data_IF_928791268181
#
_entry.id   IF_928791268181
#
_cell.length_a   1.000
_cell.length_b   1.000
_cell.length_c   1.000
_cell.angle_alpha   90.00
_cell.angle_beta   90.00
_cell.angle_gamma   90.00
#
_symmetry.space_group_name_H-M   'P 1'
#
loop_
_entity.id
_entity.type
_entity.pdbx_description
1 polymer ?
#
# COMPACT_ATOMS: atom_id res chain seq x y z
N UNK A 1 -8.79 24.95 -60.30
CA UNK A 1 -8.94 23.59 -60.47
C UNK A 1 -7.61 23.24 -60.13
N UNK A 2 -6.65 23.26 -58.83
CA UNK A 2 -5.48 22.39 -59.22
C UNK A 2 -5.92 20.75 -59.17
N UNK A 3 -5.27 19.89 -59.90
CA UNK A 3 -5.20 18.50 -59.44
C UNK A 3 -3.84 18.52 -59.12
N UNK A 4 -3.46 17.78 -57.80
CA UNK A 4 -1.99 17.35 -57.67
C UNK A 4 -2.51 15.67 -57.20
N UNK A 5 -1.91 15.27 -57.69
CA UNK A 5 -2.05 13.85 -57.47
C UNK A 5 -0.95 13.67 -56.70
N UNK A 6 -1.39 12.01 -55.85
CA UNK A 6 -0.34 11.86 -54.43
C UNK A 6 -0.46 10.23 -54.50
N UNK A 7 -0.04 9.55 -55.54
CA UNK A 7 0.28 8.50 -55.90
C UNK A 7 1.99 8.08 -55.51
N UNK A 8 1.75 7.04 -54.19
CA UNK A 8 2.91 6.74 -54.28
C UNK A 8 4.03 6.56 -53.84
N UNK A 9 5.28 6.66 -52.43
CA UNK A 9 6.13 6.24 -52.01
C UNK A 9 5.67 4.98 -50.74
N UNK A 10 6.08 4.24 -50.91
CA UNK A 10 6.37 2.79 -50.14
C UNK A 10 7.37 2.79 -49.36
N UNK A 11 7.11 3.49 -48.07
CA UNK A 11 8.62 3.21 -47.38
C UNK A 11 8.64 2.04 -46.94
N UNK A 12 9.40 0.82 -46.94
CA UNK A 12 9.42 -0.15 -46.02
C UNK A 12 9.99 -0.29 -44.52
N UNK A 13 8.97 -0.61 -43.80
CA UNK A 13 9.46 -0.29 -42.12
C UNK A 13 10.09 -1.93 -41.83
N UNK A 14 11.69 -1.87 -41.83
CA UNK A 14 12.69 -2.76 -41.23
C UNK A 14 12.28 -3.27 -40.10
N UNK A 15 11.59 -3.85 -39.64
CA UNK A 15 11.84 -4.79 -38.05
C UNK A 15 13.28 -4.33 -37.97
N UNK A 16 13.81 -3.68 -37.02
CA UNK A 16 15.33 -3.58 -36.27
C UNK A 16 15.05 -2.79 -35.61
N UNK A 17 16.06 -4.11 -34.21
CA UNK A 17 16.05 -4.29 -32.54
C UNK A 17 16.54 -2.95 -32.00
N UNK A 18 15.89 -1.98 -31.09
CA UNK A 18 16.95 -1.25 -29.82
C UNK A 18 16.87 -1.80 -29.17
N UNK A 19 18.12 -2.85 -28.61
CA UNK A 19 18.30 -2.99 -27.50
C UNK A 19 19.36 -1.79 -26.75
N UNK A 20 18.80 -1.04 -25.98
CA UNK A 20 19.81 0.09 -25.64
C UNK A 20 20.74 -0.40 -23.89
N UNK A 21 21.74 -1.03 -24.71
CA UNK A 21 22.68 -1.38 -23.33
C UNK A 21 23.17 -0.30 -22.40
N UNK A 22 21.99 -0.90 -21.09
CA UNK A 22 22.72 0.01 -19.75
C UNK A 22 24.06 -0.66 -19.27
N UNK A 23 25.17 0.30 -18.96
CA UNK A 23 26.16 0.41 -18.70
C UNK A 23 26.47 -0.16 -16.99
N UNK A 24 26.34 -0.99 -16.59
CA UNK A 24 26.44 -1.22 -14.52
C UNK A 24 27.89 -0.14 -14.35
N UNK A 25 27.52 0.84 -13.87
CA UNK A 25 28.24 1.39 -13.03
C UNK A 25 28.38 0.16 -11.63
N UNK A 26 29.23 -0.42 -11.40
CA UNK A 26 29.90 -1.07 -10.03
C UNK A 26 30.16 -0.32 -9.28
N UNK A 27 29.41 0.13 -8.44
CA UNK A 27 30.28 1.18 -6.98
C UNK A 27 30.88 0.02 -6.20
N UNK A 28 31.99 -0.18 -6.41
CA UNK A 28 32.91 -0.77 -5.44
C UNK A 28 32.92 0.22 -4.35
N UNK A 29 32.22 -0.84 -2.83
CA UNK A 29 32.06 -0.47 -1.54
C UNK A 29 33.39 -0.56 -1.02
N UNK A 30 34.08 0.04 -0.75
CA UNK A 30 35.40 -0.31 0.16
C UNK A 30 35.21 -0.90 1.67
N UNK A 31 35.25 -1.81 1.44
CA UNK A 31 34.93 -2.31 3.46
C UNK A 31 36.17 -1.48 3.88
N UNK A 32 35.75 -1.45 4.90
CA UNK A 32 36.27 -0.63 6.29
C UNK A 32 36.25 -1.42 7.11
N UNK A 33 37.40 -1.87 7.71
CA UNK A 33 38.01 -3.09 8.88
C UNK A 33 37.63 -3.02 10.24
N UNK A 34 36.67 -3.94 10.83
CA UNK A 34 36.43 -4.18 11.93
C UNK A 34 37.66 -4.67 13.09
N UNK A 35 38.31 -4.02 13.49
CA UNK A 35 39.38 -4.23 14.35
C UNK A 35 38.80 -5.22 15.67
N UNK A 36 39.39 -6.32 15.73
CA UNK A 36 39.50 -7.27 16.77
C UNK A 36 39.19 -6.82 18.24
N UNK A 37 38.54 -7.35 18.71
CA UNK A 37 38.60 -8.35 19.96
C UNK A 37 38.83 -9.08 20.40
N UNK A 38 39.59 -10.01 20.13
CA UNK A 38 39.53 -11.56 20.55
C UNK A 38 39.89 -11.65 22.20
N UNK A 39 39.44 -12.54 22.92
CA UNK A 39 39.89 -12.63 24.39
C UNK A 39 39.14 -14.39 24.25
N UNK A 40 40.29 -15.07 24.53
CA UNK A 40 40.35 -16.82 24.32
C UNK A 40 39.45 -17.36 25.03
N UNK A 41 38.44 -18.45 24.62
CA UNK A 41 39.42 -19.42 25.30
C UNK A 41 38.36 -20.58 24.62
N UNK A 42 39.40 -22.12 24.08
CA UNK A 42 39.16 -23.49 24.22
C UNK A 42 38.06 -24.13 24.13
N UNK A 43 37.75 -24.75 22.96
CA UNK A 43 38.15 -26.48 22.95
C UNK A 43 37.03 -26.50 21.46
N UNK A 44 37.87 -27.74 20.79
CA UNK A 44 37.21 -28.65 20.26
C UNK A 44 36.56 -28.50 18.66
N UNK A 45 37.83 -28.89 17.77
CA UNK A 45 37.66 -29.76 16.65
C UNK A 45 36.56 -30.47 16.14
N UNK A 46 36.36 -30.01 14.59
CA UNK A 46 36.05 -31.17 14.14
C UNK A 46 36.21 -30.73 12.08
N UNK A 47 37.54 -30.86 11.18
CA UNK A 47 37.53 -31.46 10.09
C UNK A 47 37.15 -30.11 9.31
N UNK A 48 38.30 -29.56 8.50
CA UNK A 48 38.23 -29.17 7.48
C UNK A 48 38.61 -29.93 6.34
N UNK A 49 37.77 -30.75 5.54
CA UNK A 49 37.98 -31.50 4.67
C UNK A 49 36.55 -32.21 3.93
N UNK A 50 35.77 -31.17 3.71
CA UNK A 50 34.84 -31.63 2.34
C UNK A 50 34.60 -30.50 1.70
N UNK A 51 35.19 -29.72 0.74
CA UNK A 51 34.98 -29.11 -0.22
C UNK A 51 33.37 -29.69 -0.84
N UNK A 52 33.05 -30.09 -0.74
CA UNK A 52 32.04 -30.03 -2.06
C UNK A 52 31.22 -28.78 -2.40
N UNK A 53 31.59 -28.24 -3.60
CA UNK A 53 31.16 -27.04 -4.15
C UNK A 53 30.02 -27.16 -4.07
N UNK A 54 29.10 -27.39 -3.05
CA UNK A 54 27.41 -27.16 -3.28
C UNK A 54 26.93 -26.08 -4.03
N UNK A 55 27.06 -26.22 -5.76
CA UNK A 55 25.84 -25.44 -6.59
C UNK A 55 24.66 -25.91 -6.22
N UNK A 56 24.17 -25.69 -5.58
CA UNK A 56 22.29 -25.47 -6.28
C UNK A 56 22.04 -24.11 -5.31
N UNK A 57 21.24 -23.63 -6.44
CA UNK A 57 20.08 -22.35 -5.82
C UNK A 57 19.20 -22.52 -5.16
N UNK A 58 19.29 -21.96 -3.85
CA UNK A 58 17.97 -21.91 -2.67
C UNK A 58 17.40 -20.61 -3.10
N UNK A 59 16.33 -21.11 -4.50
CA UNK A 59 15.38 -19.81 -4.73
C UNK A 59 14.58 -19.58 -3.32
N UNK A 60 14.88 -19.07 -2.37
CA UNK A 60 13.69 -18.98 -1.28
C UNK A 60 12.93 -18.42 -1.65
N UNK A 61 11.80 -19.26 -0.75
CA UNK A 61 10.68 -18.55 -1.42
C UNK A 61 9.90 -17.39 -0.52
N UNK A 62 9.23 -16.94 -0.86
CA UNK A 62 8.58 -15.91 -0.26
C UNK A 62 6.85 -15.78 -0.05
N UNK A 63 6.20 -14.88 0.53
CA UNK A 63 4.93 -15.84 1.16
C UNK A 63 4.59 -13.76 0.07
N UNK A 64 2.88 -14.05 -0.25
CA UNK A 64 2.86 -12.42 -0.89
C UNK A 64 1.80 -12.32 0.34
N UNK A 65 1.90 -11.19 0.93
CA UNK A 65 1.10 -10.30 1.97
C UNK A 65 -0.27 -10.72 1.43
N UNK A 66 -0.64 -10.38 0.32
CA UNK A 66 -2.43 -10.31 0.39
C UNK A 66 -2.88 -11.46 0.18
N UNK A 67 -2.41 -12.50 -0.57
CA UNK A 67 -3.09 -13.76 -0.55
C UNK A 67 -2.49 -14.98 -0.05
N UNK A 68 -1.47 -15.09 0.88
CA UNK A 68 -0.37 -15.93 1.98
C UNK A 68 -0.35 -17.01 1.20
N UNK A 69 0.08 -17.11 0.12
CA UNK A 69 0.45 -18.26 -0.92
C UNK A 69 2.24 -17.81 -1.19
N UNK A 70 2.83 -18.99 -0.64
CA UNK A 70 4.32 -18.78 -0.94
C UNK A 70 4.91 -18.73 -2.69
N UNK A 71 5.59 -18.05 -3.21
CA UNK A 71 5.89 -17.95 -4.49
C UNK A 71 7.72 -18.42 -4.48
N UNK A 72 8.34 -18.91 -5.56
CA UNK A 72 9.84 -18.91 -5.91
C UNK A 72 9.96 -17.03 -5.79
N UNK A 73 10.90 -16.41 -5.13
CA UNK A 73 11.00 -14.72 -5.32
C UNK A 73 10.92 -14.26 -6.96
N UNK A 74 11.69 -15.18 -7.97
CA UNK A 74 11.52 -14.28 -9.27
C UNK A 74 9.98 -14.45 -9.83
N UNK A 75 8.80 -14.72 -8.90
CA UNK A 75 7.08 -14.13 -8.78
C UNK A 75 6.85 -13.70 -7.94
N UNK A 76 7.52 -13.37 -6.90
CA UNK A 76 7.33 -11.73 -5.97
C UNK A 76 7.87 -10.29 -6.91
N UNK A 77 6.58 -9.74 -6.27
CA UNK A 77 7.11 -8.11 -6.67
C UNK A 77 6.91 -7.48 -6.02
N UNK A 78 7.63 -6.10 -5.75
CA UNK A 78 7.71 -5.19 -4.28
C UNK A 78 6.71 -3.94 -5.01
N UNK A 79 5.27 -4.64 -4.01
CA UNK A 79 3.84 -3.52 -4.20
C UNK A 79 4.41 -2.42 -3.23
N UNK A 80 3.78 -1.41 -3.48
CA UNK A 80 4.20 -0.08 -2.77
C UNK A 80 2.88 0.17 -2.07
N UNK A 81 3.16 0.86 -0.24
CA UNK A 81 1.70 1.43 0.05
C UNK A 81 2.61 2.76 0.54
N UNK A 82 1.17 3.33 0.30
CA UNK A 82 0.22 3.42 -0.48
C UNK A 82 0.81 2.93 -1.87
N UNK A 83 0.13 3.67 -2.97
CA UNK A 83 0.01 2.94 -4.49
C UNK A 83 1.46 4.64 -5.17
N UNK A 84 2.34 3.81 -5.79
CA UNK A 84 3.16 5.23 -6.37
C UNK A 84 2.72 6.33 -6.69
N UNK A 85 0.98 6.43 -7.30
CA UNK A 85 0.68 7.62 -8.00
C UNK A 85 0.47 8.48 -6.63
N UNK A 86 -0.08 8.49 -5.71
CA UNK A 86 0.00 9.21 -4.50
C UNK A 86 0.74 10.12 -3.90
N UNK A 87 2.11 9.81 -4.68
CA UNK A 87 3.71 11.14 -4.57
C UNK A 87 4.18 11.30 -5.76
N UNK A 88 2.99 11.52 -7.00
CA UNK A 88 3.53 12.32 -7.88
C UNK A 88 3.31 14.08 -7.75
N UNK A 89 4.40 14.38 -8.10
CA UNK A 89 3.90 16.01 -7.63
C UNK A 89 4.75 16.15 -6.80
N UNK A 90 5.31 15.27 -5.60
CA UNK A 90 6.22 15.58 -4.81
C UNK A 90 7.53 15.06 -5.08
N UNK A 91 8.63 15.98 -4.02
CA UNK A 91 9.77 16.26 -4.25
C UNK A 91 10.48 14.57 -4.04
N UNK A 92 11.35 14.48 -4.27
CA UNK A 92 12.32 12.28 -3.93
C UNK A 92 12.52 13.02 -2.38
N UNK A 93 12.68 13.84 -1.43
CA UNK A 93 12.70 13.91 -0.06
C UNK A 93 11.34 12.94 0.29
N UNK A 94 10.27 13.34 -0.25
CA UNK A 94 9.22 12.14 0.42
C UNK A 94 8.66 11.00 -0.34
N UNK A 95 10.29 10.29 -1.20
CA UNK A 95 9.69 9.46 -1.46
C UNK A 95 10.37 8.46 -0.66
N UNK A 96 11.59 8.95 -0.31
CA UNK A 96 12.88 7.81 0.62
C UNK A 96 11.94 7.31 2.11
N UNK A 97 12.19 5.88 2.06
CA UNK A 97 11.20 4.57 2.98
C UNK A 97 9.95 4.82 2.83
N UNK A 98 9.48 4.60 1.54
CA UNK A 98 8.56 4.15 1.07
C UNK A 98 7.93 2.94 1.30
N UNK A 99 6.97 2.12 2.12
CA UNK A 99 6.82 0.86 2.78
C UNK A 99 6.83 0.25 1.44
N UNK A 100 7.46 -0.69 1.31
CA UNK A 100 7.23 -1.78 0.52
C UNK A 100 6.64 -3.39 1.03
N UNK A 101 5.90 -3.92 0.40
CA UNK A 101 5.78 -5.46 1.07
C UNK A 101 5.88 -6.42 -0.08
N UNK A 102 5.94 -7.55 0.32
CA UNK A 102 6.05 -8.92 -1.12
C UNK A 102 5.00 -8.97 -1.66
N UNK A 103 4.43 -9.20 -3.04
CA UNK A 103 3.19 -9.53 -3.25
C UNK A 103 3.56 -10.62 -4.82
N UNK A 104 2.79 -11.56 -5.35
CA UNK A 104 2.48 -11.66 -6.03
C UNK A 104 2.19 -11.23 -7.60
N UNK A 105 2.69 -11.52 -8.60
CA UNK A 105 2.43 -10.43 -9.83
C UNK A 105 0.58 -10.58 -9.89
N UNK A 106 -0.02 -11.58 -9.83
CA UNK A 106 -1.54 -11.31 -9.84
C UNK A 106 -2.34 -10.23 -8.74
N UNK A 107 -1.53 -10.46 -7.35
CA UNK A 107 -2.21 -9.47 -6.48
C UNK A 107 -1.77 -8.62 -6.77
N UNK A 108 -0.25 -7.58 -7.29
CA UNK A 108 -0.06 -6.37 -7.64
C UNK A 108 -0.94 -6.17 -8.64
N UNK A 109 -0.67 -6.23 -9.92
CA UNK A 109 -1.72 -6.02 -11.04
C UNK A 109 -3.24 -6.02 -10.95
N UNK A 110 -3.51 -6.70 -10.13
CA UNK A 110 -5.13 -6.49 -9.54
C UNK A 110 -5.62 -5.14 -9.20
N UNK A 111 -4.74 -4.60 -8.37
CA UNK A 111 -5.35 -3.20 -7.50
C UNK A 111 -4.79 -2.16 -9.11
N UNK A 112 -4.43 -2.34 -9.76
CA UNK A 112 -4.14 -0.33 -11.00
C UNK A 112 -5.67 0.11 -11.21
N UNK A 113 -6.61 -0.48 -11.26
CA UNK A 113 -8.05 0.32 -11.33
C UNK A 113 -8.39 0.67 -10.15
N UNK A 114 -7.68 0.05 -8.96
CA UNK A 114 -8.36 0.81 -7.38
C UNK A 114 -7.90 1.70 -7.04
N UNK A 115 -6.14 1.72 -7.38
CA UNK A 115 -4.97 2.53 -7.36
C UNK A 115 -6.27 3.86 -8.06
N UNK A 116 -5.50 3.54 -9.53
CA UNK A 116 -6.21 4.88 -10.10
C UNK A 116 -7.45 5.43 -9.81
N UNK A 117 -8.63 4.52 -9.18
CA UNK A 117 -10.10 5.04 -9.12
C UNK A 117 -9.48 6.60 -7.82
N UNK A 118 -8.72 5.51 -6.89
CA UNK A 118 -8.43 6.22 -5.42
C UNK A 118 -7.80 7.12 -5.48
N UNK A 119 -7.03 7.78 -6.50
CA UNK A 119 -5.50 9.05 -7.38
C UNK A 119 -6.67 9.86 -7.56
N UNK A 120 -7.43 9.31 -8.47
CA UNK A 120 -8.93 10.33 -8.97
C UNK A 120 -9.77 10.78 -8.11
N UNK A 121 -10.10 10.36 -7.17
CA UNK A 121 -10.97 10.81 -5.72
C UNK A 121 -9.87 11.87 -5.18
N UNK A 122 -8.72 11.39 -4.71
CA UNK A 122 -8.05 12.38 -4.05
C UNK A 122 -7.73 13.41 -5.06
N UNK A 123 -7.56 13.09 -6.03
CA UNK A 123 -6.95 14.55 -7.50
C UNK A 123 -8.61 15.26 -7.40
N UNK A 124 -9.65 14.87 -6.90
CA UNK A 124 -10.65 15.69 -7.37
C UNK A 124 -11.24 16.63 -5.84
N UNK A 125 -10.75 16.01 -4.95
CA UNK A 125 -10.91 16.68 -3.34
C UNK A 125 -9.89 17.62 -2.99
N UNK A 126 -8.27 17.63 -3.41
CA UNK A 126 -7.45 17.79 -3.01
C UNK A 126 -7.32 19.75 -3.31
N UNK A 127 -7.30 19.98 -2.19
CA UNK A 127 -7.33 21.58 -1.69
C UNK A 127 -5.85 22.33 -1.33
N UNK A 128 -5.06 21.70 -1.70
CA UNK A 128 -3.94 21.48 -1.37
C UNK A 128 -2.63 21.79 -2.72
N UNK A 129 -2.01 22.91 -2.56
CA UNK A 129 -1.05 22.98 -3.85
C UNK A 129 0.07 21.94 -4.40
N UNK A 130 0.68 21.31 -3.14
CA UNK A 130 1.22 19.84 -3.08
C UNK A 130 0.59 18.96 -4.11
N UNK A 131 -0.76 18.73 -3.79
CA UNK A 131 -1.46 17.77 -4.75
C UNK A 131 -1.76 18.00 -5.85
N UNK A 132 -1.42 19.15 -6.78
CA UNK A 132 -1.93 20.01 -8.15
C UNK A 132 -1.36 18.89 -9.06
N UNK A 133 0.16 18.07 -9.25
CA UNK A 133 0.16 17.24 -10.17
C UNK A 133 -0.64 16.15 -10.05
N UNK A 134 -1.54 15.54 -8.68
CA UNK A 134 -2.22 14.86 -8.43
C UNK A 134 -3.87 15.00 -9.20
N UNK A 135 -4.01 16.32 -9.10
CA UNK A 135 -5.25 16.91 -9.84
C UNK A 135 -5.14 16.77 -11.44
N UNK A 136 -4.03 17.04 -11.84
CA UNK A 136 -3.66 17.84 -13.02
C UNK A 136 -3.80 16.10 -13.65
N UNK A 137 -3.45 14.97 -13.05
CA UNK A 137 -3.25 13.99 -13.88
C UNK A 137 -5.28 13.26 -13.64
N UNK A 138 -5.66 13.41 -12.78
CA UNK A 138 -6.69 13.45 -12.31
C UNK A 138 -7.88 13.80 -13.47
N UNK A 139 -7.73 15.29 -13.70
CA UNK A 139 -8.60 15.41 -15.18
C UNK A 139 -8.23 14.84 -15.89
N UNK A 140 -7.03 14.81 -16.25
CA UNK A 140 -6.84 14.27 -17.67
C UNK A 140 -7.17 12.51 -17.78
N UNK A 141 -7.19 11.83 -17.01
CA UNK A 141 -7.57 10.41 -16.78
C UNK A 141 -9.06 10.29 -16.89
N UNK A 142 -9.89 11.69 -16.50
CA UNK A 142 -11.35 11.73 -16.60
C UNK A 142 -11.71 11.83 -17.92
N UNK A 143 -11.10 12.91 -18.25
CA UNK A 143 -11.56 13.45 -19.64
C UNK A 143 -11.18 12.76 -20.99
N UNK A 144 -10.39 11.81 -20.65
CA UNK A 144 -9.53 10.96 -21.59
C UNK A 144 -10.58 9.27 -22.16
N UNK A 145 -11.27 8.92 -20.84
CA UNK A 145 -12.28 8.02 -21.57
C UNK A 145 -13.56 8.43 -21.36
N UNK A 146 -13.87 7.90 -22.27
CA UNK A 146 -15.61 7.86 -22.25
C UNK A 146 -16.60 7.49 -20.87
N UNK A 147 -16.42 6.77 -20.52
CA UNK A 147 -16.76 6.27 -19.28
C UNK A 147 -16.69 7.20 -18.07
N UNK A 148 -14.92 8.25 -18.55
CA UNK A 148 -14.84 9.01 -16.99
C UNK A 148 -15.29 10.37 -17.56
N UNK A 149 -16.28 10.80 -18.60
CA UNK A 149 -17.33 11.63 -19.05
C UNK A 149 -18.78 11.24 -18.22
N UNK A 150 -19.24 9.77 -18.70
CA UNK A 150 -20.28 9.35 -17.66
C UNK A 150 -20.65 9.45 -16.30
N UNK A 151 -19.43 9.97 -15.17
CA UNK A 151 -19.46 10.41 -14.44
C UNK A 151 -19.34 11.31 -13.63
N UNK A 152 -19.80 12.45 -14.61
CA UNK A 152 -19.08 13.99 -14.31
C UNK A 152 -21.31 14.24 -14.35
N UNK A 153 -21.53 14.55 -13.03
CA UNK A 153 -22.85 15.20 -12.68
C UNK A 153 -22.58 16.77 -13.28
N UNK A 154 -24.01 17.11 -13.95
CA UNK A 154 -23.99 18.53 -14.72
C UNK A 154 -25.15 19.22 -14.14
N UNK A 155 -25.03 20.01 -13.89
CA UNK A 155 -26.45 20.96 -12.86
C UNK A 155 -27.53 21.44 -14.14
N UNK A 156 -28.36 22.09 -13.84
CA UNK A 156 -29.21 22.98 -14.50
C UNK A 156 -28.85 23.55 -15.77
N UNK A 157 -27.86 24.24 -14.82
CA UNK A 157 -26.92 25.35 -15.87
C UNK A 157 -25.69 24.74 -17.03
N UNK A 158 -25.86 23.21 -17.50
CA UNK A 158 -25.26 23.02 -18.32
C UNK A 158 -24.14 22.73 -17.77
N UNK A 159 -23.46 23.04 -16.55
CA UNK A 159 -21.83 23.38 -15.81
C UNK A 159 -22.17 22.02 -15.24
N UNK A 160 -20.63 21.05 -15.17
CA UNK A 160 -19.93 20.54 -14.28
C UNK A 160 -20.16 19.95 -13.08
N UNK A 161 -21.14 19.94 -12.34
CA UNK A 161 -20.78 20.37 -10.99
C UNK A 161 -20.63 19.13 -9.46
N UNK A 162 -19.95 18.24 -10.17
CA UNK A 162 -20.02 16.79 -9.50
C UNK A 162 -19.18 15.62 -10.48
N UNK A 163 -17.88 14.44 -9.26
CA UNK A 163 -17.65 13.97 -10.06
C UNK A 163 -18.01 12.54 -9.32
N UNK A 164 -18.47 11.32 -9.50
CA UNK A 164 -19.13 10.28 -9.20
C UNK A 164 -17.72 9.58 -9.02
N UNK A 165 -17.60 8.47 -7.52
CA UNK A 165 -16.31 7.43 -8.05
C UNK A 165 -17.00 6.21 -7.19
N UNK A 166 -16.56 4.85 -7.42
CA UNK A 166 -16.90 3.91 -7.29
C UNK A 166 -16.87 3.55 -5.28
N UNK A 167 -17.86 3.35 -4.79
CA UNK A 167 -17.46 3.41 -3.15
C UNK A 167 -16.29 1.78 -3.29
N UNK A 168 -17.07 0.90 -3.74
CA UNK A 168 -15.86 -0.21 -3.42
C UNK A 168 -14.27 -0.36 -4.42
N UNK A 169 -14.18 0.04 -5.09
CA UNK A 169 -12.32 0.62 -5.59
C UNK A 169 -12.03 1.36 -4.27
N UNK A 170 -12.91 2.00 -3.57
CA UNK A 170 -12.22 2.66 -2.63
C UNK A 170 -11.77 2.22 -1.39
N UNK A 171 -13.14 1.34 -0.76
CA UNK A 171 -12.86 0.25 0.20
C UNK A 171 -11.59 -0.76 -0.28
N UNK A 172 -11.55 -1.19 -1.27
CA UNK A 172 -10.73 -2.24 -1.55
C UNK A 172 -9.34 -1.27 -1.29
N UNK A 173 -9.04 -0.17 -1.88
CA UNK A 173 -7.78 0.34 -1.63
C UNK A 173 -7.29 0.66 0.02
N UNK A 174 -8.27 0.40 1.26
CA UNK A 174 -8.01 1.17 2.06
C UNK A 174 -7.65 -0.38 2.58
N UNK A 175 -8.44 -1.72 2.07
CA UNK A 175 -8.16 -2.89 2.95
C UNK A 175 -6.86 -3.44 2.30
N UNK A 176 -6.48 -2.73 1.13
CA UNK A 176 -5.32 -3.44 0.61
C UNK A 176 -4.16 -3.22 1.38
N UNK A 177 -3.82 -1.69 1.21
CA UNK A 177 -3.13 -0.68 2.08
C UNK A 177 -3.18 -1.32 3.98
N UNK A 178 -4.11 -1.29 4.14
CA UNK A 178 -4.01 -2.03 5.86
C UNK A 178 -3.21 -3.16 5.86
N UNK A 179 -3.55 -4.16 4.95
CA UNK A 179 -3.06 -5.71 5.02
C UNK A 179 -1.49 -5.25 4.77
N UNK A 180 -1.24 -4.29 3.86
CA UNK A 180 0.04 -4.12 3.38
C UNK A 180 0.94 -3.40 4.57
N UNK A 181 0.40 -2.57 5.45
CA UNK A 181 0.90 -2.12 6.19
C UNK A 181 0.86 -3.09 7.49
N UNK A 182 -0.23 -3.65 8.08
CA UNK A 182 -0.20 -5.06 9.07
C UNK A 182 0.73 -5.71 8.83
N UNK A 183 1.26 -6.32 7.22
CA UNK A 183 2.18 -7.17 7.23
C UNK A 183 3.62 -6.18 7.79
N UNK A 184 3.85 -4.93 7.12
CA UNK A 184 5.36 -4.75 7.31
C UNK A 184 5.51 -4.74 8.74
N UNK A 185 4.56 -3.99 9.80
CA UNK A 185 4.32 -4.11 11.64
C UNK A 185 4.28 -4.98 12.20
N UNK A 186 3.95 -6.08 11.85
CA UNK A 186 4.22 -7.45 12.60
C UNK A 186 4.80 -8.74 11.87
N UNK A 187 5.17 -8.27 10.39
CA UNK A 187 5.93 -9.86 10.03
C UNK A 187 4.83 -10.66 9.59
N UNK A 188 3.33 -10.41 9.80
CA UNK A 188 2.52 -11.61 9.67
C UNK A 188 1.52 -11.44 8.94
N UNK A 189 0.63 -11.98 8.19
CA UNK A 189 -0.27 -12.08 7.33
C UNK A 189 -1.85 -11.68 7.97
N UNK A 190 -2.32 -10.56 7.57
CA UNK A 190 -3.86 -10.57 8.06
C UNK A 190 -4.29 -12.33 7.44
N UNK A 191 -5.16 -13.13 8.58
CA UNK A 191 -5.91 -13.85 8.28
C UNK A 191 -7.50 -14.22 7.54
N UNK A 192 -7.44 -14.84 6.75
CA UNK A 192 -8.96 -14.51 5.98
C UNK A 192 -9.95 -14.87 6.89
N UNK A 193 -9.71 -15.44 8.45
CA UNK A 193 -10.47 -15.16 8.94
C UNK A 193 -11.05 -14.10 9.81
N UNK A 194 -10.33 -12.87 9.47
CA UNK A 194 -10.77 -11.19 9.51
C UNK A 194 -11.55 -10.67 8.29
N UNK A 195 -12.59 -10.47 8.86
CA UNK A 195 -13.46 -9.38 7.95
C UNK A 195 -13.17 -7.90 8.37
N UNK A 196 -12.90 -7.10 7.03
CA UNK A 196 -12.62 -5.71 6.68
C UNK A 196 -13.83 -4.49 6.94
N UNK A 197 -13.89 -4.19 7.84
CA UNK A 197 -14.88 -3.12 7.40
C UNK A 197 -14.38 -1.49 7.23
N UNK A 198 -14.79 -0.41 5.98
CA UNK A 198 -14.23 0.56 6.11
C UNK A 198 -15.02 1.45 6.01
N UNK A 199 -14.61 2.26 7.27
CA UNK A 199 -15.58 3.80 7.57
C UNK A 199 -14.68 4.65 7.17
N UNK A 200 -15.07 5.60 5.74
CA UNK A 200 -14.72 6.95 5.03
C UNK A 200 -15.46 7.77 5.07
N UNK A 201 -16.58 7.45 6.36
CA UNK A 201 -17.58 9.00 6.79
C UNK A 201 -17.06 10.07 7.67
N UNK A 202 -16.66 11.10 7.02
CA UNK A 202 -16.39 12.01 7.85
C UNK A 202 -16.91 12.39 9.01
N UNK A 203 -18.40 12.44 8.21
CA UNK A 203 -19.75 12.77 9.33
C UNK A 203 -20.25 11.50 10.34
N UNK A 204 -19.22 10.75 10.65
CA UNK A 204 -19.65 9.84 11.32
C UNK A 204 -19.03 9.91 12.61
N UNK A 205 -19.87 10.67 13.46
CA UNK A 205 -19.80 10.86 15.23
C UNK A 205 -20.16 10.12 15.99
N UNK A 206 -20.82 8.85 15.76
CA UNK A 206 -20.76 8.14 16.34
C UNK A 206 -19.84 7.58 17.59
N UNK A 207 -20.49 7.31 18.76
CA UNK A 207 -19.47 7.01 20.12
C UNK A 207 -18.57 6.33 19.96
N UNK A 208 -19.36 5.22 19.13
CA UNK A 208 -18.38 3.97 18.59
C UNK A 208 -17.00 4.34 17.91
N UNK A 209 -17.21 4.99 16.47
CA UNK A 209 -16.30 5.32 15.74
C UNK A 209 -15.47 6.64 16.54
N UNK A 210 -16.26 7.37 17.55
CA UNK A 210 -15.36 8.39 18.62
C UNK A 210 -14.51 7.69 19.38
N UNK A 211 -14.64 6.47 20.37
CA UNK A 211 -14.13 5.53 20.94
C UNK A 211 -13.16 4.81 20.17
N UNK A 212 -13.07 4.50 18.74
CA UNK A 212 -11.92 3.42 18.43
C UNK A 212 -11.05 5.24 18.18
N UNK A 213 -11.51 6.23 17.52
CA UNK A 213 -10.43 6.84 17.05
C UNK A 213 -9.58 7.51 18.69
N UNK A 214 -10.17 8.57 19.57
CA UNK A 214 -9.98 8.38 21.00
C UNK A 214 -8.71 7.32 21.37
N UNK A 215 -9.35 6.16 20.86
CA UNK A 215 -7.90 4.83 21.83
C UNK A 215 -6.80 5.14 20.82
N UNK A 216 -6.75 4.94 19.41
CA UNK A 216 -6.14 5.12 18.44
C UNK A 216 -4.84 6.70 18.84
N UNK A 217 -5.85 7.73 18.78
CA UNK A 217 -4.54 8.93 18.61
C UNK A 217 -4.59 9.11 19.80
N UNK A 218 -5.00 8.69 20.88
CA UNK A 218 -4.61 8.99 22.45
C UNK A 218 -3.47 8.08 22.71
N UNK A 219 -3.20 7.16 22.52
CA UNK A 219 -2.51 5.72 23.02
C UNK A 219 -1.74 5.52 22.15
N UNK A 220 -1.49 6.04 20.96
CA UNK A 220 0.04 5.38 19.96
C UNK A 220 0.51 6.09 19.17
N UNK A 221 1.25 6.38 18.60
CA UNK A 221 2.13 7.24 17.78
C UNK A 221 1.80 7.19 16.49
N UNK A 222 2.22 8.64 15.84
CA UNK A 222 1.75 8.07 13.91
C UNK A 222 3.08 7.41 13.36
N UNK A 223 3.19 6.51 12.23
CA UNK A 223 3.87 6.23 11.39
C UNK A 223 3.55 6.53 9.90
N UNK A 224 4.96 6.81 8.91
CA UNK A 224 4.34 7.13 8.18
C UNK A 224 4.83 6.21 6.83
N UNK A 225 4.74 6.00 5.49
CA UNK A 225 5.13 5.65 4.25
C UNK A 225 5.73 6.45 3.79
N UNK A 226 7.04 6.82 3.06
CA UNK A 226 7.27 8.37 2.46
C UNK A 226 7.30 8.93 3.50
N UNK A 227 6.94 10.22 3.15
CA UNK A 227 6.51 11.32 4.08
C UNK A 227 4.94 11.45 4.80
N UNK A 228 4.97 12.13 6.09
CA UNK A 228 3.70 11.66 6.53
C UNK A 228 2.73 12.70 5.95
N UNK A 229 2.81 13.83 5.09
CA UNK A 229 2.37 14.24 4.29
C UNK A 229 1.57 13.92 3.28
N UNK A 230 1.42 12.10 3.10
CA UNK A 230 1.21 11.39 2.06
C UNK A 230 0.76 10.55 2.14
N UNK A 231 1.33 9.71 3.41
CA UNK A 231 0.76 8.54 4.32
C UNK A 231 1.28 8.63 5.66
N UNK A 232 -0.12 8.91 6.30
CA UNK A 232 0.33 8.51 8.00
C UNK A 232 -0.51 7.92 8.52
N UNK A 233 -0.09 6.61 9.28
CA UNK A 233 -1.40 5.83 9.67
C UNK A 233 -0.94 5.45 11.17
N UNK A 234 -1.77 4.46 11.94
CA UNK A 234 -1.62 3.49 13.23
C UNK A 234 -2.60 2.53 12.99
N UNK A 235 -1.90 0.84 13.29
CA UNK A 235 -2.36 -0.18 13.24
C UNK A 235 -1.99 -0.73 14.85
N UNK A 236 -3.41 -1.13 15.57
CA UNK A 236 -2.75 -1.75 16.55
C UNK A 236 -3.92 -2.69 16.83
N UNK A 237 -4.09 -3.79 17.72
CA UNK A 237 -4.69 -4.53 18.41
C UNK A 237 -5.60 -3.60 18.84
N UNK A 238 -6.92 -4.28 18.99
CA UNK A 238 -7.89 -2.98 19.71
C UNK A 238 -8.56 -4.06 20.97
N UNK A 239 -8.22 -2.98 22.29
CA UNK A 239 -8.04 -3.83 23.32
C UNK A 239 -9.08 -2.74 24.33
N UNK A 240 -9.87 -3.12 24.96
CA UNK A 240 -10.53 -1.91 26.25
C UNK A 240 -10.26 -1.76 27.17
N UNK A 241 -9.62 -0.53 28.21
CA UNK A 241 -9.32 -0.79 29.57
C UNK A 241 -7.65 -0.74 29.76
N UNK A 242 -6.58 -0.55 28.37
CA UNK A 242 -5.39 -0.53 28.53
C UNK A 242 -4.89 0.95 28.79
N UNK A 243 -3.66 0.78 29.71
CA UNK A 243 -2.88 2.53 29.61
C UNK A 243 -1.55 1.90 28.82
N UNK A 244 -1.45 2.77 27.74
CA UNK A 244 -0.26 2.86 27.01
C UNK A 244 0.48 4.02 27.02
N UNK A 245 0.93 4.83 28.15
CA UNK A 245 1.68 6.05 28.31
C UNK A 245 2.79 6.34 27.41
N UNK A 246 3.70 4.96 26.95
CA UNK A 246 4.98 5.04 26.04
C UNK A 246 3.93 5.06 24.46
N UNK A 247 3.08 5.28 24.36
CA UNK A 247 2.81 5.53 23.08
C UNK A 247 3.12 4.43 22.10
N UNK A 248 3.86 3.50 22.76
CA UNK A 248 4.39 2.12 21.84
C UNK A 248 3.31 1.57 21.23
N UNK A 249 3.60 0.59 19.82
CA UNK A 249 2.81 -0.06 19.30
C UNK A 249 2.88 -1.45 20.23
N UNK A 250 1.30 -2.11 19.83
CA UNK A 250 1.20 -3.30 20.56
C UNK A 250 1.83 -4.50 20.03
N UNK A 251 2.10 -5.71 20.36
CA UNK A 251 2.53 -6.85 20.35
C UNK A 251 1.20 -7.42 19.93
N UNK A 252 0.62 -7.89 19.02
CA UNK A 252 -0.66 -9.36 18.64
C UNK A 252 -0.56 -10.41 19.28
N UNK A 253 -1.80 -10.63 20.07
CA UNK A 253 -1.88 -12.04 20.77
C UNK A 253 -2.73 -13.09 19.81
N UNK A 254 -2.28 -14.12 19.78
CA UNK A 254 -2.50 -15.36 19.17
C UNK A 254 -4.00 -15.63 18.50
N UNK A 255 -5.01 -15.41 19.50
CA UNK A 255 -6.38 -15.24 19.70
C UNK A 255 -7.16 -13.26 19.49
N UNK A 256 -6.27 -12.54 19.11
CA UNK A 256 -6.49 -11.22 19.00
C UNK A 256 -8.32 -11.33 18.57
N UNK A 257 -9.12 -10.54 18.33
CA UNK A 257 -10.43 -10.40 18.22
C UNK A 257 -10.83 -9.37 17.15
N UNK A 258 -10.00 -8.63 17.25
CA UNK A 258 -9.85 -7.23 16.50
C UNK A 258 -8.48 -6.30 16.47
N UNK A 259 -8.36 -5.82 15.00
CA UNK A 259 -7.65 -4.81 14.68
C UNK A 259 -8.13 -3.37 14.21
N UNK A 260 -7.46 -2.45 14.90
CA UNK A 260 -7.84 -1.39 14.25
C UNK A 260 -7.11 -0.63 13.66
N UNK A 261 -7.51 0.61 12.46
CA UNK A 261 -6.64 1.44 11.68
C UNK A 261 -6.61 2.32 11.34
N UNK A 262 -6.10 3.40 11.55
CA UNK A 262 -6.47 4.84 10.72
C UNK A 262 -5.38 5.35 9.90
N UNK A 263 -5.77 5.61 8.43
CA UNK A 263 -5.38 5.90 7.46
C UNK A 263 -5.08 6.97 6.80
N UNK A 264 -4.62 8.14 6.73
CA UNK A 264 -4.53 9.40 6.22
C UNK A 264 -3.44 9.75 4.85
N UNK A 265 -4.25 10.36 4.04
CA UNK A 265 -3.82 9.78 2.33
C UNK A 265 -3.56 11.45 2.05
N UNK A 266 -2.50 11.68 1.84
CA UNK A 266 -2.44 13.45 0.80
C UNK A 266 -2.42 14.60 2.03
N UNK A 267 -3.03 14.14 2.86
CA UNK A 267 -3.91 15.14 3.71
C UNK A 267 -5.32 15.42 3.89
N UNK A 268 -5.67 15.46 2.56
CA UNK A 268 -6.88 15.25 2.33
C UNK A 268 -8.41 14.30 2.05
N UNK A 269 -7.79 12.88 2.81
CA UNK A 269 -8.53 11.58 3.15
C UNK A 269 -8.33 10.90 4.36
N UNK A 270 -8.77 10.50 4.85
CA UNK A 270 -8.73 9.37 6.36
C UNK A 270 -9.71 8.57 6.08
N UNK A 271 -9.61 6.89 6.41
CA UNK A 271 -10.53 6.30 6.52
C UNK A 271 -10.01 5.52 7.94
N UNK A 272 -11.13 4.96 8.56
CA UNK A 272 -11.09 4.00 9.51
C UNK A 272 -11.19 2.67 9.15
N UNK A 273 -10.43 1.86 9.49
CA UNK A 273 -10.41 0.63 8.85
C UNK A 273 -10.34 -0.27 10.07
N UNK A 274 -11.19 -1.58 9.96
CA UNK A 274 -11.59 -2.88 11.50
C UNK A 274 -11.28 -3.84 10.86
N UNK A 275 -10.63 -4.74 11.43
CA UNK A 275 -10.30 -6.12 11.29
C UNK A 275 -10.67 -6.42 12.16
N UNK A 276 -12.33 -7.38 11.80
CA UNK A 276 -12.59 -8.16 12.98
C UNK A 276 -12.92 -9.56 12.68
N UNK A 277 -12.55 -10.70 13.78
CA UNK A 277 -12.62 -11.85 13.47
C UNK A 277 -13.58 -12.51 12.95
N UNK A 278 -14.15 -13.26 12.24
CA UNK A 278 -15.50 -13.86 11.95
C UNK A 278 -16.19 -14.04 12.85
N UNK A 279 -17.63 -13.75 13.07
CA UNK A 279 -18.25 -14.38 14.29
C UNK A 279 -17.86 -14.17 15.63
N UNK A 280 -17.46 -13.03 15.78
CA UNK A 280 -16.94 -12.80 16.65
C UNK A 280 -18.25 -11.53 17.54
N UNK A 281 -18.16 -10.45 16.36
CA UNK A 281 -19.55 -10.22 17.27
C UNK A 281 -21.11 -10.37 17.17
N UNK A 282 -21.18 -11.47 15.66
CA UNK A 282 -22.31 -12.39 16.65
C UNK A 282 -22.44 -13.05 17.49
N UNK A 283 -21.36 -13.86 17.70
CA UNK A 283 -21.05 -14.23 19.32
C UNK A 283 -21.41 -12.70 20.34
N UNK A 284 -20.57 -11.98 20.57
CA UNK A 284 -20.87 -11.02 21.44
C UNK A 284 -22.71 -11.02 21.57
N UNK A 285 -23.38 -10.47 20.36
CA UNK A 285 -24.73 -10.00 20.43
C UNK A 285 -25.66 -11.27 20.82
N UNK A 286 -25.69 -12.68 20.31
CA UNK A 286 -25.67 -13.65 20.90
C UNK A 286 -26.07 -13.57 22.26
N UNK A 287 -24.79 -13.87 22.75
CA UNK A 287 -24.88 -13.67 24.22
C UNK A 287 -25.51 -12.17 25.09
N UNK A 288 -25.62 -11.45 24.64
CA UNK A 288 -26.46 -10.37 24.70
C UNK A 288 -28.40 -10.42 24.68
N UNK A 289 -28.55 -11.86 23.96
CA UNK A 289 -29.89 -11.70 23.70
C UNK A 289 -30.38 -12.27 24.09
N UNK A 290 -29.49 -13.51 24.24
CA UNK A 290 -30.09 -15.13 25.61
C UNK A 290 -30.49 -14.55 27.06
N UNK A 291 -29.60 -13.13 27.52
CA UNK A 291 -29.25 -12.76 28.72
C UNK A 291 -30.33 -11.76 29.42
#
# INVERSE_FOLDING_TARGET
MGKGDNKTRRGKIRRGTYGVSRRHYICKIKSMPIKDIISNDTSNNLNISNIAIAKRGHLSKQICYNCGKEFDIKHITKEHIPARNLFEGYDEKYKVNRITVPACSECNGKYSPTDEEFRNMIGVIAKREENQKIAEKTVKSILRKETGKQRLSINDLGKVSGVSFGQIPIENFHKKNFKGLFYHQYGIILSDDYELYVNINENDWSDFTLGILGYIEDLFAWKHSGHPDILSYVIQPFRIGISNPSRKDLTPLKNENIFVGILKYNKEHAALVIACRKGYLENILKQKTEK
#
